data_IF_720230535801
#
_entry.id   IF_720230535801
#
_cell.length_a   1.000
_cell.length_b   1.000
_cell.length_c   1.000
_cell.angle_alpha   90.00
_cell.angle_beta   90.00
_cell.angle_gamma   90.00
#
_symmetry.space_group_name_H-M   'P 1'
#
loop_
_entity.id
_entity.type
_entity.pdbx_description
1 polymer ?
#
# COMPACT_ATOMS: atom_id res chain seq x y z
N UNK A 1 15.20 -2.92 41.99
CA UNK A 1 15.40 -1.51 41.08
C UNK A 1 15.89 -2.19 39.75
N UNK A 2 15.20 -3.58 39.00
CA UNK A 2 15.32 -4.06 37.84
C UNK A 2 13.83 -3.37 37.91
N UNK A 3 13.08 -4.17 38.13
CA UNK A 3 11.54 -4.11 38.19
C UNK A 3 10.62 -3.19 38.16
N UNK A 4 11.19 -1.90 38.73
CA UNK A 4 10.61 -0.60 38.70
C UNK A 4 11.03 0.31 37.20
N UNK A 5 11.86 -0.17 36.75
CA UNK A 5 12.25 0.75 35.57
C UNK A 5 11.62 0.02 34.85
N UNK A 6 11.75 -1.59 35.16
CA UNK A 6 10.83 -2.53 33.68
C UNK A 6 9.44 -1.57 33.69
N UNK A 7 8.73 -1.59 34.86
CA UNK A 7 7.33 -1.42 35.26
C UNK A 7 7.16 -0.21 34.30
N UNK A 8 7.67 0.74 34.40
CA UNK A 8 7.55 2.37 33.75
C UNK A 8 7.96 2.11 32.42
N UNK A 9 8.49 1.45 31.79
CA UNK A 9 9.25 1.60 30.61
C UNK A 9 8.76 0.47 29.67
N UNK A 10 7.50 -0.10 30.40
CA UNK A 10 6.58 -1.31 29.75
C UNK A 10 5.52 -0.69 28.70
N UNK A 11 5.36 0.29 29.63
CA UNK A 11 4.13 1.27 28.62
C UNK A 11 4.69 1.88 27.15
N UNK A 12 5.50 2.65 27.51
CA UNK A 12 6.29 2.92 26.13
C UNK A 12 6.83 2.02 24.93
N UNK A 13 7.45 1.10 25.65
CA UNK A 13 7.93 -0.17 24.85
C UNK A 13 6.80 -1.28 23.68
N UNK A 14 5.57 -1.43 24.88
CA UNK A 14 4.43 -1.53 24.35
C UNK A 14 3.64 -0.49 22.79
N UNK A 15 3.55 0.60 22.86
CA UNK A 15 2.95 1.70 22.34
C UNK A 15 3.69 1.47 20.84
N UNK A 16 5.47 1.78 21.30
CA UNK A 16 6.44 1.55 19.98
C UNK A 16 6.01 0.42 19.32
N UNK A 17 5.77 -0.82 20.08
CA UNK A 17 5.79 -2.71 19.62
C UNK A 17 4.53 -2.55 18.39
N UNK A 18 3.18 -2.02 18.94
CA UNK A 18 2.11 -1.50 18.69
C UNK A 18 1.93 -1.00 17.13
N UNK A 19 2.53 0.28 17.17
CA UNK A 19 2.68 1.13 16.09
C UNK A 19 3.89 0.40 15.02
N UNK A 20 4.52 -0.55 15.69
CA UNK A 20 5.39 -1.05 14.62
C UNK A 20 4.61 -1.95 14.21
N UNK A 21 4.29 -2.78 14.79
CA UNK A 21 3.44 -4.27 13.67
C UNK A 21 2.32 -3.14 12.88
N UNK A 22 1.76 -2.15 13.62
CA UNK A 22 0.55 -1.15 12.43
C UNK A 22 1.17 -0.72 11.16
N UNK A 23 2.45 -0.45 11.35
CA UNK A 23 3.55 0.12 10.21
C UNK A 23 3.95 -0.92 9.20
N UNK A 24 4.33 -2.26 9.70
CA UNK A 24 4.59 -3.74 9.54
C UNK A 24 3.41 -4.11 8.03
N UNK A 25 2.37 -4.21 9.00
CA UNK A 25 1.01 -4.67 8.60
C UNK A 25 0.67 -3.20 7.43
N UNK A 26 0.56 -2.59 7.80
CA UNK A 26 0.30 -1.81 6.42
C UNK A 26 1.00 -1.61 5.27
N UNK A 27 2.48 -1.95 5.75
CA UNK A 27 3.21 -1.61 4.10
C UNK A 27 3.19 -2.86 3.37
N UNK A 28 3.27 -3.96 4.24
CA UNK A 28 2.42 -5.28 4.08
C UNK A 28 1.27 -5.84 3.01
N UNK A 29 0.51 -4.83 3.04
CA UNK A 29 -0.62 -4.30 2.42
C UNK A 29 -0.55 -3.72 1.25
N UNK A 30 0.31 -2.15 1.68
CA UNK A 30 0.32 -2.10 0.36
C UNK A 30 1.34 -2.07 -0.67
N UNK A 31 2.32 -3.19 -0.51
CA UNK A 31 2.98 -4.34 -0.98
C UNK A 31 2.04 -5.51 -1.99
N UNK A 32 1.04 -5.54 -1.13
CA UNK A 32 0.20 -6.56 -1.93
C UNK A 32 -0.77 -6.14 -2.66
N UNK A 33 -1.51 -4.83 -2.35
CA UNK A 33 -1.91 -4.19 -3.21
C UNK A 33 -1.07 -3.35 -4.74
N UNK A 34 0.04 -3.11 -4.27
CA UNK A 34 1.04 -2.98 -5.59
C UNK A 34 0.87 -4.12 -6.37
N UNK A 35 1.51 -5.43 -5.96
CA UNK A 35 1.52 -6.15 -6.88
C UNK A 35 0.42 -6.43 -7.69
N UNK A 36 -1.08 -6.31 -7.01
CA UNK A 36 -1.56 -6.62 -7.64
C UNK A 36 -2.15 -5.74 -8.99
N UNK A 37 -1.75 -4.52 -8.72
CA UNK A 37 -2.63 -3.20 -9.57
C UNK A 37 -1.21 -3.59 -10.58
N UNK A 38 0.26 -3.38 -10.40
CA UNK A 38 1.01 -4.30 -11.50
C UNK A 38 0.38 -5.25 -12.67
N UNK A 39 0.29 -6.49 -11.39
CA UNK A 39 -0.50 -7.49 -12.20
C UNK A 39 -1.58 -7.22 -13.17
N UNK A 40 -2.13 -6.53 -12.47
CA UNK A 40 -3.83 -6.25 -13.70
C UNK A 40 -3.51 -5.10 -14.86
N UNK A 41 -2.56 -4.46 -14.43
CA UNK A 41 -1.69 -3.63 -15.55
C UNK A 41 -1.11 -4.24 -16.90
N UNK A 42 -0.28 -5.24 -16.40
CA UNK A 42 0.60 -6.21 -17.04
C UNK A 42 -0.63 -7.29 -17.87
N UNK A 43 -1.51 -7.46 -16.84
CA UNK A 43 -2.53 -9.00 -17.79
C UNK A 43 -3.21 -7.62 -19.01
N UNK A 44 -3.58 -6.32 -18.47
CA UNK A 44 -4.35 -5.65 -19.68
C UNK A 44 -3.22 -5.60 -20.90
N UNK A 45 -2.17 -5.18 -20.86
CA UNK A 45 -1.41 -4.76 -21.61
C UNK A 45 -1.42 -6.38 -22.74
N UNK A 46 -1.64 -7.56 -21.98
CA UNK A 46 -0.79 -8.75 -22.87
C UNK A 46 -2.33 -9.72 -23.39
N UNK A 47 -3.62 -9.16 -22.78
CA UNK A 47 -4.83 -9.54 -23.05
C UNK A 47 -5.89 -8.97 -23.83
N UNK A 48 -6.27 -9.42 -25.43
CA UNK A 48 -7.60 -8.70 -25.59
C UNK A 48 -9.32 -8.39 -24.87
N UNK A 49 -8.80 -9.69 -23.66
CA UNK A 49 -10.10 -9.63 -22.97
C UNK A 49 -10.47 -8.63 -22.66
N UNK A 50 -12.19 -8.79 -22.64
CA UNK A 50 -13.19 -7.62 -22.33
C UNK A 50 -12.94 -6.66 -21.11
N UNK A 51 -12.44 -7.83 -20.29
CA UNK A 51 -12.21 -7.05 -19.04
C UNK A 51 -10.88 -6.58 -18.91
N UNK A 52 -9.60 -7.05 -19.98
CA UNK A 52 -8.47 -6.49 -19.90
C UNK A 52 -8.30 -4.93 -20.38
N UNK A 53 -9.18 -4.83 -21.77
CA UNK A 53 -10.02 -3.49 -22.11
C UNK A 53 -10.32 -2.60 -21.15
N UNK A 54 -11.20 -3.08 -20.15
CA UNK A 54 -11.42 -2.11 -19.16
C UNK A 54 -10.62 -1.38 -18.15
N UNK A 55 -9.95 -2.06 -17.84
CA UNK A 55 -8.73 -1.86 -17.04
C UNK A 55 -7.48 -1.22 -17.54
N UNK A 56 -7.69 -1.29 -18.67
CA UNK A 56 -6.60 -0.22 -19.85
C UNK A 56 -7.21 1.00 -19.74
N UNK A 57 -8.75 1.38 -20.04
CA UNK A 57 -9.02 2.41 -20.25
C UNK A 57 -9.19 3.11 -18.09
N UNK A 58 -9.64 2.04 -17.32
CA UNK A 58 -9.12 3.09 -16.05
C UNK A 58 -8.10 3.09 -15.70
N UNK A 59 -6.61 2.24 -16.03
CA UNK A 59 -5.49 2.79 -16.35
C UNK A 59 -5.61 4.45 -17.33
N UNK A 60 -5.79 4.74 -17.81
CA UNK A 60 -5.11 5.45 -18.95
C UNK A 60 -6.19 6.90 -18.19
N UNK A 61 -7.56 7.25 -17.84
CA UNK A 61 -8.04 7.64 -17.25
C UNK A 61 -6.85 7.93 -15.74
N UNK A 62 -6.73 7.34 -15.17
CA UNK A 62 -6.29 7.34 -13.93
C UNK A 62 -5.23 8.53 -14.43
N UNK A 63 -4.17 7.71 -15.07
CA UNK A 63 -2.95 8.87 -15.43
C UNK A 63 -3.15 10.51 -15.94
N UNK A 64 -4.55 10.69 -16.93
CA UNK A 64 -5.00 11.44 -17.67
C UNK A 64 -5.30 12.70 -16.39
N UNK A 65 -5.59 12.15 -15.42
CA UNK A 65 -6.08 12.94 -14.23
C UNK A 65 -4.99 13.00 -13.12
N UNK A 66 -4.27 12.10 -13.18
CA UNK A 66 -2.63 12.86 -12.53
C UNK A 66 -1.89 13.54 -12.97
N UNK A 67 -2.03 13.55 -14.46
CA UNK A 67 -1.11 14.40 -15.62
C UNK A 67 -1.85 15.75 -15.20
N UNK A 68 -3.02 15.93 -15.21
CA UNK A 68 -3.57 16.66 -15.49
C UNK A 68 -3.70 17.68 -13.63
N UNK A 69 -3.49 16.85 -12.59
CA UNK A 69 -3.43 17.70 -11.26
C UNK A 69 -1.65 18.11 -11.00
N UNK A 70 -0.56 17.40 -11.79
CA UNK A 70 0.71 17.61 -11.53
C UNK A 70 0.92 18.40 -12.64
N UNK A 71 0.33 18.88 -13.82
CA UNK A 71 0.57 19.86 -14.87
C UNK A 71 -0.04 21.37 -14.44
N UNK A 72 -0.13 21.37 -13.32
CA UNK A 72 -0.80 22.79 -12.71
C UNK A 72 -0.15 23.74 -11.76
#
# INVERSE_FOLDING_TARGET
MKTFRDLILWLPKLLLTFFWHLIKGFLQTVLLVTIIIVGLIYYANHSDSVLANKISTVTEQVVQLFDSLTQK
#
